data_IF_044778865778
#
_entry.id   IF_044778865778
#
_cell.length_a   1.000
_cell.length_b   1.000
_cell.length_c   1.000
_cell.angle_alpha   90.00
_cell.angle_beta   90.00
_cell.angle_gamma   90.00
#
_symmetry.space_group_name_H-M   'P 1'
#
loop_
_entity.id
_entity.type
_entity.pdbx_description
1 polymer ?
#
# COMPACT_ATOMS: atom_id res chain seq x y z
N UNK A 1 -26.19 -62.46 -6.49
CA UNK A 1 -25.19 -61.45 -7.53
C UNK A 1 -25.87 -59.97 -6.72
N UNK A 2 -26.47 -59.19 -6.29
CA UNK A 2 -26.82 -58.38 -5.63
C UNK A 2 -26.23 -58.20 -3.96
N UNK A 3 -26.02 -59.00 -3.49
CA UNK A 3 -25.10 -59.24 -2.24
C UNK A 3 -23.72 -59.38 -2.41
N UNK A 4 -23.27 -59.81 -3.62
CA UNK A 4 -21.63 -59.38 -3.65
C UNK A 4 -21.35 -58.15 -4.26
N UNK A 5 -21.97 -57.43 -5.04
CA UNK A 5 -22.01 -56.27 -5.62
C UNK A 5 -22.01 -55.40 -4.11
N UNK A 6 -22.92 -55.66 -3.43
CA UNK A 6 -23.24 -54.57 -2.11
C UNK A 6 -21.79 -54.96 -1.02
N UNK A 7 -21.25 -56.17 -0.72
CA UNK A 7 -19.87 -55.81 -0.40
C UNK A 7 -18.42 -55.28 -0.47
N UNK A 8 -18.57 -55.80 -2.41
CA UNK A 8 -17.68 -54.64 -2.88
C UNK A 8 -17.63 -53.48 -2.48
N UNK A 9 -19.32 -53.23 -2.82
CA UNK A 9 -19.22 -51.51 -2.95
C UNK A 9 -18.67 -50.74 -1.86
N UNK A 10 -18.98 -51.70 -0.25
CA UNK A 10 -19.02 -51.44 1.21
C UNK A 10 -17.41 -51.41 1.41
N UNK A 11 -16.58 -52.33 0.49
CA UNK A 11 -15.10 -51.94 0.84
C UNK A 11 -14.74 -50.97 -0.03
N UNK A 12 -14.89 -50.58 -1.28
CA UNK A 12 -14.42 -49.36 -2.10
C UNK A 12 -14.61 -48.20 -1.29
N UNK A 13 -15.91 -47.72 -0.65
CA UNK A 13 -16.26 -46.91 0.56
C UNK A 13 -15.48 -47.14 1.38
N UNK A 14 -14.86 -48.56 2.26
CA UNK A 14 -14.09 -48.18 3.35
C UNK A 14 -12.27 -47.85 2.61
N UNK A 15 -12.06 -47.85 1.83
CA UNK A 15 -10.92 -47.74 1.13
C UNK A 15 -11.09 -46.33 0.76
N UNK A 16 -11.61 -45.73 0.28
CA UNK A 16 -11.59 -44.57 0.16
C UNK A 16 -11.81 -43.39 1.43
N UNK A 17 -12.65 -43.79 2.35
CA UNK A 17 -12.66 -43.11 3.78
C UNK A 17 -11.13 -43.53 4.37
N UNK A 18 -10.65 -44.65 4.17
CA UNK A 18 -9.43 -44.91 4.49
C UNK A 18 -8.03 -43.92 3.57
N UNK A 19 -8.46 -43.51 2.87
CA UNK A 19 -8.11 -42.81 2.03
C UNK A 19 -7.90 -41.21 2.54
N UNK A 20 -9.20 -40.74 2.68
CA UNK A 20 -9.21 -39.50 2.78
C UNK A 20 -8.77 -39.33 4.48
N UNK A 21 -8.79 -40.23 5.10
CA UNK A 21 -8.07 -40.16 6.77
C UNK A 21 -6.64 -40.05 6.75
N UNK A 22 -6.07 -40.65 5.79
CA UNK A 22 -4.50 -40.58 5.61
C UNK A 22 -4.34 -39.16 5.06
N UNK A 23 -5.08 -38.67 4.19
CA UNK A 23 -4.57 -37.64 3.54
C UNK A 23 -5.03 -36.02 4.55
N UNK A 24 -6.28 -36.39 5.44
CA UNK A 24 -6.14 -35.56 6.55
C UNK A 24 -4.81 -35.70 7.74
N UNK A 25 -4.76 -36.86 7.73
CA UNK A 25 -3.36 -37.20 8.96
C UNK A 25 -2.35 -36.49 8.25
N UNK A 26 -1.96 -36.72 6.80
CA UNK A 26 -1.00 -36.43 6.40
C UNK A 26 -0.88 -34.30 6.55
N UNK A 27 -1.96 -34.16 6.05
CA UNK A 27 -2.35 -32.43 5.76
C UNK A 27 -2.10 -32.08 6.96
N UNK A 28 -2.28 -32.37 8.39
CA UNK A 28 -2.42 -32.02 10.01
C UNK A 28 -0.77 -31.70 10.28
N UNK A 29 0.13 -33.38 9.88
CA UNK A 29 1.47 -33.34 10.22
C UNK A 29 1.85 -32.80 9.63
N UNK A 30 1.83 -32.23 8.27
CA UNK A 30 2.40 -31.16 7.59
C UNK A 30 2.14 -29.69 7.86
N UNK A 31 1.13 -29.27 8.22
CA UNK A 31 1.20 -28.00 8.63
C UNK A 31 1.69 -27.92 10.46
N UNK A 32 1.50 -28.70 10.97
CA UNK A 32 2.01 -29.07 12.45
C UNK A 32 3.54 -28.62 12.22
N UNK A 33 4.19 -29.09 11.26
CA UNK A 33 5.69 -28.97 10.95
C UNK A 33 6.01 -28.03 10.17
N UNK A 34 5.06 -27.25 9.56
CA UNK A 34 5.10 -25.56 8.99
C UNK A 34 4.90 -24.98 10.08
N UNK A 35 4.13 -24.69 10.95
CA UNK A 35 4.04 -24.15 11.69
C UNK A 35 5.01 -23.82 13.04
N UNK A 36 5.67 -25.44 13.18
CA UNK A 36 6.63 -24.87 14.28
C UNK A 36 8.21 -24.81 13.18
N UNK A 37 8.38 -24.77 12.19
CA UNK A 37 9.60 -24.10 11.40
C UNK A 37 9.41 -23.00 10.77
N UNK A 38 7.89 -22.53 10.99
CA UNK A 38 7.66 -20.99 10.63
C UNK A 38 7.92 -20.55 12.26
N UNK A 39 7.78 -20.64 13.37
CA UNK A 39 7.86 -20.01 14.40
C UNK A 39 9.45 -20.21 14.85
N UNK A 40 10.23 -21.68 14.79
CA UNK A 40 11.45 -20.85 15.05
C UNK A 40 12.27 -20.31 13.82
N UNK A 41 12.16 -19.88 12.62
CA UNK A 41 12.30 -18.79 11.65
C UNK A 41 12.09 -17.61 12.06
N UNK A 42 10.86 -17.51 12.83
CA UNK A 42 10.76 -15.93 13.20
C UNK A 42 11.14 -15.88 14.75
N UNK A 43 11.63 -16.72 15.76
CA UNK A 43 11.98 -16.59 16.82
C UNK A 43 13.71 -16.00 16.25
N UNK A 44 14.60 -17.33 15.54
CA UNK A 44 15.76 -16.90 14.97
C UNK A 44 16.12 -15.51 14.37
N UNK A 45 15.18 -15.20 13.62
CA UNK A 45 15.10 -14.06 12.63
C UNK A 45 15.00 -12.92 13.91
N UNK A 46 14.12 -12.58 14.67
CA UNK A 46 14.02 -11.65 16.02
C UNK A 46 15.46 -11.72 16.60
N UNK A 47 15.77 -12.50 17.12
CA UNK A 47 16.86 -12.84 17.93
C UNK A 47 18.15 -12.00 17.02
N UNK A 48 18.06 -12.40 16.12
CA UNK A 48 19.98 -11.89 15.10
C UNK A 48 19.24 -10.56 14.78
N UNK A 49 18.19 -9.78 14.62
CA UNK A 49 17.78 -8.59 14.97
C UNK A 49 18.21 -7.76 15.55
N UNK A 50 17.25 -8.15 17.05
CA UNK A 50 17.34 -8.00 18.01
C UNK A 50 19.01 -7.66 18.34
N UNK A 51 19.55 -9.08 18.50
CA UNK A 51 21.08 -8.74 18.81
C UNK A 51 22.17 -7.76 18.11
N UNK A 52 21.84 -7.68 16.90
CA UNK A 52 22.61 -6.48 15.90
C UNK A 52 22.31 -5.36 16.03
N UNK A 53 20.77 -5.19 16.57
CA UNK A 53 20.93 -3.78 16.75
C UNK A 53 20.94 -2.94 17.92
N UNK A 54 21.22 -3.37 19.16
CA UNK A 54 21.31 -3.15 20.90
C UNK A 54 23.07 -2.72 20.28
N UNK A 55 23.41 -3.38 19.22
CA UNK A 55 25.11 -3.47 19.46
C UNK A 55 25.50 -1.63 18.35
N UNK A 56 24.23 -1.21 18.53
CA UNK A 56 24.36 0.13 17.50
C UNK A 56 25.73 0.01 16.05
N UNK A 57 25.05 -1.21 15.77
CA UNK A 57 26.59 -1.07 14.85
C UNK A 57 26.09 -0.54 13.30
N UNK A 58 27.47 -0.12 12.67
CA UNK A 58 27.37 0.96 11.27
C UNK A 58 26.65 -0.09 10.25
N UNK A 59 26.20 0.10 9.82
CA UNK A 59 24.94 -0.47 8.91
C UNK A 59 25.90 -1.13 8.25
N UNK A 60 26.74 -0.68 7.14
CA UNK A 60 27.83 -1.39 6.43
C UNK A 60 28.69 -2.92 6.56
N UNK A 61 28.47 -3.20 7.56
CA UNK A 61 28.92 -4.33 9.01
C UNK A 61 28.06 -5.79 8.77
N UNK A 62 26.70 -4.99 8.45
CA UNK A 62 25.90 -6.30 8.87
C UNK A 62 25.99 -7.52 7.63
N UNK A 63 26.50 -8.44 8.25
CA UNK A 63 26.18 -9.49 7.15
C UNK A 63 25.18 -10.90 7.32
N UNK A 64 25.06 -10.89 6.84
CA UNK A 64 23.22 -11.49 6.55
C UNK A 64 24.17 -13.40 6.61
N UNK A 65 23.79 -13.90 7.78
CA UNK A 65 24.35 -15.22 7.82
C UNK A 65 23.56 -16.29 7.21
N UNK A 66 24.95 -17.26 6.94
CA UNK A 66 24.60 -17.98 6.22
C UNK A 66 23.67 -19.21 6.00
N UNK A 67 22.84 -19.54 8.04
CA UNK A 67 21.72 -20.06 8.08
C UNK A 67 20.81 -19.32 7.23
N UNK A 68 20.11 -17.97 7.28
CA UNK A 68 19.31 -17.22 6.58
C UNK A 68 19.24 -17.25 5.31
N UNK A 69 20.43 -17.21 4.30
CA UNK A 69 20.87 -16.98 3.08
C UNK A 69 20.39 -18.67 2.49
N UNK A 70 19.98 -19.87 3.51
CA UNK A 70 19.63 -21.07 2.73
C UNK A 70 17.99 -20.80 2.65
N UNK A 71 17.44 -20.38 3.63
CA UNK A 71 15.74 -20.16 3.44
C UNK A 71 15.71 -18.60 2.15
N UNK A 72 16.84 -17.39 1.99
CA UNK A 72 16.35 -16.76 0.72
C UNK A 72 16.31 -17.22 -0.33
N UNK A 73 17.88 -18.31 -0.58
CA UNK A 73 17.18 -18.51 -2.00
C UNK A 73 16.10 -19.49 -2.32
N UNK A 74 15.39 -19.93 -1.76
CA UNK A 74 14.09 -20.68 -1.97
C UNK A 74 12.55 -19.83 -1.72
N UNK A 75 11.92 -19.25 -3.01
CA UNK A 75 10.66 -18.87 -3.50
C UNK A 75 9.71 -18.94 -2.22
N UNK A 76 9.56 -19.76 -1.46
CA UNK A 76 8.73 -20.09 -0.64
C UNK A 76 8.96 -19.62 0.64
N UNK A 77 10.17 -19.59 1.04
CA UNK A 77 11.25 -19.71 2.43
C UNK A 77 11.39 -17.99 2.53
N UNK A 78 11.83 -17.48 0.86
CA UNK A 78 12.16 -16.10 1.05
C UNK A 78 10.43 -15.18 1.37
N UNK A 79 9.30 -15.32 0.83
CA UNK A 79 8.39 -14.64 1.60
C UNK A 79 7.72 -14.74 2.89
N UNK A 80 8.48 -15.95 3.74
CA UNK A 80 8.21 -15.95 5.16
C UNK A 80 8.96 -15.23 5.37
N UNK A 81 10.58 -15.38 5.32
CA UNK A 81 11.22 -14.55 5.93
C UNK A 81 11.09 -12.69 5.43
N UNK A 82 10.44 -12.20 3.92
CA UNK A 82 10.09 -11.47 4.34
C UNK A 82 8.98 -10.91 5.36
N UNK A 83 8.08 -11.62 5.10
CA UNK A 83 6.89 -11.22 6.16
C UNK A 83 7.70 -10.94 7.49
N UNK A 84 8.17 -11.99 8.20
CA UNK A 84 8.59 -12.11 9.27
C UNK A 84 9.26 -10.58 9.75
N UNK A 85 10.14 -10.03 8.45
CA UNK A 85 11.38 -8.95 8.65
C UNK A 85 10.26 -7.98 8.30
N UNK A 86 9.18 -7.31 7.76
CA UNK A 86 8.77 -6.90 7.36
C UNK A 86 7.77 -6.44 8.53
N UNK A 87 7.03 -7.36 9.46
CA UNK A 87 6.30 -7.09 10.28
C UNK A 87 7.54 -6.57 11.49
N UNK A 88 8.49 -7.16 11.42
CA UNK A 88 9.90 -7.11 12.52
C UNK A 88 9.98 -5.29 12.46
N UNK A 89 10.41 -5.12 11.23
CA UNK A 89 10.69 -4.05 10.58
C UNK A 89 9.49 -2.72 11.36
N UNK A 90 8.32 -2.44 11.67
CA UNK A 90 7.22 -2.07 12.05
C UNK A 90 7.18 -1.94 13.40
N UNK A 91 8.10 -2.51 14.26
CA UNK A 91 8.31 -2.05 15.37
C UNK A 91 9.42 -1.66 15.87
N UNK A 92 10.39 -1.50 14.97
CA UNK A 92 11.99 -0.61 15.16
C UNK A 92 11.63 1.10 14.32
N UNK A 93 11.74 2.04 15.31
CA UNK A 93 11.66 3.03 14.76
C UNK A 93 13.35 3.25 14.36
N UNK A 94 13.44 3.15 13.08
CA UNK A 94 15.06 3.06 12.57
C UNK A 94 14.88 3.86 11.07
N UNK A 95 15.73 4.53 11.00
CA UNK A 95 16.02 5.28 9.85
C UNK A 95 15.95 4.19 8.54
N UNK A 96 16.03 4.88 7.75
CA UNK A 96 15.49 4.23 6.20
C UNK A 96 16.43 2.92 5.85
N UNK A 97 17.89 3.13 6.23
CA UNK A 97 18.91 2.13 5.57
C UNK A 97 18.91 1.28 6.08
N UNK A 98 18.35 0.72 7.28
CA UNK A 98 18.37 -0.45 8.28
C UNK A 98 17.89 -1.34 7.85
N UNK A 99 17.29 -1.97 7.21
CA UNK A 99 16.14 -2.98 6.31
C UNK A 99 16.66 -3.20 4.89
N UNK A 100 16.99 -2.50 3.99
CA UNK A 100 17.22 -2.92 2.71
C UNK A 100 18.31 -2.92 3.13
N UNK A 101 19.39 -3.39 4.02
CA UNK A 101 21.27 -4.21 3.72
C UNK A 101 20.45 -5.74 3.92
N UNK A 102 19.60 -5.82 4.58
CA UNK A 102 19.22 -7.36 4.65
C UNK A 102 18.70 -8.32 3.40
N UNK A 103 18.78 -7.77 2.59
CA UNK A 103 18.29 -8.32 1.04
C UNK A 103 18.28 -7.05 -0.11
N UNK A 104 19.23 -6.22 0.23
CA UNK A 104 19.16 -5.04 -0.69
C UNK A 104 20.17 -5.79 -2.02
N UNK A 105 21.23 -6.43 -1.34
CA UNK A 105 22.44 -6.82 -2.12
C UNK A 105 22.48 -8.12 -2.91
N UNK A 106 21.27 -9.03 -2.53
CA UNK A 106 21.39 -10.54 -2.71
C UNK A 106 20.21 -10.64 -4.21
N UNK A 107 21.01 -10.63 -5.42
CA UNK A 107 20.72 -10.71 -6.75
C UNK A 107 19.94 -11.40 -6.69
N UNK A 108 20.20 -12.63 -6.11
CA UNK A 108 19.02 -14.21 -5.85
C UNK A 108 17.43 -13.37 -5.46
N UNK A 109 17.09 -12.36 -4.97
CA UNK A 109 16.05 -12.06 -4.03
C UNK A 109 15.25 -11.44 -5.20
N UNK A 110 16.11 -10.53 -5.81
CA UNK A 110 15.25 -9.66 -7.19
C UNK A 110 15.10 -11.00 -8.07
N UNK A 111 15.62 -11.73 -8.16
CA UNK A 111 15.57 -12.32 -9.50
C UNK A 111 14.20 -13.87 -9.37
N UNK A 112 13.68 -14.01 -7.88
CA UNK A 112 12.92 -14.69 -7.55
C UNK A 112 11.50 -13.98 -7.50
N UNK A 113 11.78 -12.64 -6.89
CA UNK A 113 10.44 -11.63 -7.17
C UNK A 113 9.68 -11.60 -8.28
N UNK A 114 11.35 -11.19 -9.16
CA UNK A 114 11.03 -11.23 -10.85
C UNK A 114 10.09 -12.68 -11.18
N UNK A 115 10.32 -13.46 -10.83
CA UNK A 115 9.37 -14.47 -11.15
C UNK A 115 8.37 -14.72 -10.86
N UNK A 116 7.97 -14.19 -9.72
CA UNK A 116 6.43 -14.03 -9.17
C UNK A 116 5.62 -13.29 -9.47
N UNK A 117 6.35 -11.95 -10.10
CA UNK A 117 5.98 -10.73 -10.21
C UNK A 117 5.12 -11.35 -11.96
N UNK A 118 5.64 -11.59 -12.71
CA UNK A 118 5.84 -12.71 -13.55
C UNK A 118 4.78 -13.41 -14.30
N UNK A 119 4.34 -13.71 -12.82
CA UNK A 119 3.38 -15.11 -12.44
C UNK A 119 2.12 -14.80 -12.82
N UNK A 120 0.98 -15.46 -13.26
CA UNK A 120 -0.50 -15.94 -14.04
C UNK A 120 -1.00 -15.28 -12.13
N UNK A 121 -1.03 -15.79 -11.34
CA UNK A 121 -1.27 -16.23 -9.84
C UNK A 121 -1.67 -14.67 -9.62
N UNK A 122 -2.48 -13.62 -9.28
CA UNK A 122 -2.28 -12.40 -9.31
C UNK A 122 -1.76 -12.39 -7.89
N UNK A 123 -2.06 -12.89 -6.78
CA UNK A 123 -1.96 -13.91 -5.09
C UNK A 123 -0.23 -13.27 -5.04
N UNK A 124 0.15 -14.06 -5.76
CA UNK A 124 1.53 -14.24 -6.16
C UNK A 124 2.54 -12.78 -6.34
N UNK A 125 2.06 -12.34 -7.70
CA UNK A 125 2.25 -11.50 -8.41
C UNK A 125 2.17 -9.82 -7.35
N UNK A 126 1.05 -9.75 -6.14
CA UNK A 126 0.68 -8.50 -5.78
C UNK A 126 1.78 -8.74 -4.37
N UNK A 127 1.91 -9.71 -3.93
CA UNK A 127 2.57 -10.41 -2.92
C UNK A 127 3.98 -9.63 -2.95
N UNK A 128 4.36 -10.15 -4.46
CA UNK A 128 6.28 -9.67 -4.85
C UNK A 128 6.29 -8.41 -4.93
N UNK A 129 5.62 -7.72 -5.23
CA UNK A 129 5.21 -6.32 -5.52
C UNK A 129 5.27 -5.77 -3.94
N UNK A 130 4.38 -5.87 -3.24
CA UNK A 130 4.72 -5.52 -1.97
C UNK A 130 5.81 -6.16 -1.43
N UNK A 131 6.48 -7.02 -1.41
CA UNK A 131 7.79 -7.38 -1.07
C UNK A 131 8.91 -6.48 -1.60
N UNK A 132 8.82 -6.24 -2.63
CA UNK A 132 9.74 -5.17 -3.54
C UNK A 132 9.50 -3.95 -2.84
N UNK A 133 8.48 -3.11 -2.51
CA UNK A 133 8.56 -2.19 -2.45
C UNK A 133 8.64 -1.61 -0.62
N UNK A 134 8.73 -2.77 0.10
CA UNK A 134 8.84 -2.54 1.96
C UNK A 134 10.00 -3.05 1.97
N UNK A 135 10.86 -3.75 0.86
CA UNK A 135 12.32 -4.02 1.27
C UNK A 135 13.12 -3.24 0.62
N UNK A 136 12.64 -2.15 -0.15
CA UNK A 136 13.54 -1.69 -1.01
C UNK A 136 13.99 -2.11 -2.17
N UNK A 137 13.66 -3.01 -3.01
CA UNK A 137 13.99 -4.25 -3.81
C UNK A 137 13.64 -3.74 -5.45
N UNK A 138 14.49 -2.65 -5.74
CA UNK A 138 14.21 -1.76 -7.07
C UNK A 138 14.44 -2.36 -8.34
N UNK A 139 15.15 -3.68 -7.96
CA UNK A 139 15.57 -3.85 -9.52
C UNK A 139 14.72 -4.30 -10.37
N UNK A 140 13.26 -4.79 -10.31
CA UNK A 140 12.36 -4.68 -11.04
C UNK A 140 11.38 -3.54 -11.04
N UNK A 141 11.48 -2.60 -10.87
CA UNK A 141 10.74 -1.31 -11.28
C UNK A 141 9.92 -1.11 -12.54
N UNK A 142 10.78 -1.59 -13.79
CA UNK A 142 10.34 -1.46 -14.94
C UNK A 142 9.41 -2.36 -15.43
N UNK A 143 9.14 -3.59 -14.73
CA UNK A 143 8.36 -4.06 -15.02
C UNK A 143 7.15 -4.23 -13.99
N UNK A 144 7.00 -3.77 -12.76
CA UNK A 144 6.06 -3.08 -11.35
C UNK A 144 5.09 -1.93 -12.14
N UNK A 145 6.14 -1.06 -13.08
CA UNK A 145 5.35 -0.06 -13.63
C UNK A 145 4.44 -0.29 -14.67
N UNK A 146 4.53 -1.01 -15.11
CA UNK A 146 3.79 -1.93 -16.17
C UNK A 146 2.74 -2.39 -15.38
N UNK A 147 2.16 -2.69 -14.18
CA UNK A 147 1.12 -3.06 -13.69
C UNK A 147 0.27 -1.73 -13.07
N UNK A 148 0.59 -0.71 -13.08
CA UNK A 148 -0.13 0.26 -12.30
C UNK A 148 -1.60 0.40 -12.97
N UNK A 149 -1.83 -0.08 -14.27
CA UNK A 149 -3.25 -0.39 -14.23
C UNK A 149 -3.84 -1.42 -14.94
N UNK A 150 -3.35 -2.63 -13.81
CA UNK A 150 -3.79 -3.93 -13.92
C UNK A 150 -4.71 -4.28 -13.91
N UNK A 151 -5.59 -5.48 -14.68
CA UNK A 151 -6.94 -5.64 -13.97
C UNK A 151 -7.42 -6.04 -12.94
N UNK A 152 -6.42 -6.52 -12.60
CA UNK A 152 -6.53 -7.55 -10.86
C UNK A 152 -6.57 -6.40 -10.28
N UNK A 153 -7.37 -6.10 -8.91
CA UNK A 153 -7.52 -4.60 -7.86
C UNK A 153 -6.19 -4.93 -7.15
N UNK A 154 -5.70 -6.16 -6.40
CA UNK A 154 -4.73 -6.09 -5.55
C UNK A 154 -3.01 -5.42 -6.77
N UNK A 155 -3.03 -6.47 -7.95
CA UNK A 155 -1.59 -5.82 -8.39
C UNK A 155 -1.95 -4.70 -8.55
N UNK A 156 -2.73 -4.09 -9.07
CA UNK A 156 -3.13 -2.86 -9.55
C UNK A 156 -2.45 -1.42 -8.12
N UNK A 157 -3.19 -2.07 -7.25
CA UNK A 157 -2.71 -1.48 -5.86
C UNK A 157 -1.31 -1.26 -5.38
N UNK A 158 -0.76 -2.69 -5.46
CA UNK A 158 0.72 -2.93 -4.98
C UNK A 158 1.54 -1.70 -6.11
N UNK A 159 1.23 -2.39 -7.32
CA UNK A 159 1.91 -1.20 -8.54
C UNK A 159 2.00 0.13 -8.14
N UNK A 160 0.99 0.56 -7.40
CA UNK A 160 0.75 2.14 -7.73
C UNK A 160 1.02 2.61 -6.62
N UNK A 161 1.23 1.66 -4.88
CA UNK A 161 1.84 2.11 -3.86
C UNK A 161 3.65 1.79 -3.86
N UNK A 162 4.33 0.83 -5.08
CA UNK A 162 5.28 0.74 -5.50
C UNK A 162 6.00 1.67 -5.70
N UNK A 163 5.11 2.25 -7.17
CA UNK A 163 5.36 3.20 -7.79
C UNK A 163 5.77 4.52 -6.51
N UNK A 164 5.21 5.17 -5.89
CA UNK A 164 5.20 5.95 -5.05
C UNK A 164 6.15 5.93 -4.40
N UNK A 165 6.42 4.77 -3.62
CA UNK A 165 8.09 4.34 -2.77
C UNK A 165 9.29 4.26 -3.47
N UNK A 166 9.18 3.94 -4.67
CA UNK A 166 10.40 3.73 -5.27
C UNK A 166 10.65 5.43 -6.32
N UNK A 167 9.24 6.30 -6.38
CA UNK A 167 9.80 7.52 -7.38
C UNK A 167 9.32 8.54 -7.14
N UNK A 168 8.40 8.56 -5.71
CA UNK A 168 8.07 9.30 -4.76
C UNK A 168 7.35 10.59 -5.97
N UNK A 169 6.96 12.00 -5.90
CA UNK A 169 6.63 12.86 -6.17
C UNK A 169 6.05 12.50 -7.71
N UNK A 170 7.28 12.30 -7.90
CA UNK A 170 7.46 11.59 -10.06
C UNK A 170 6.39 10.49 -10.01
N UNK A 171 5.43 10.03 -9.10
CA UNK A 171 5.03 9.00 -9.81
C UNK A 171 3.22 9.51 -9.84
N UNK A 172 3.16 10.82 -9.09
CA UNK A 172 1.77 11.29 -8.92
C UNK A 172 1.06 11.53 -10.51
N UNK A 173 2.47 11.47 -11.70
CA UNK A 173 2.23 11.62 -12.88
C UNK A 173 1.41 11.12 -13.58
N UNK A 174 0.98 9.45 -12.68
CA UNK A 174 -0.06 8.38 -13.42
C UNK A 174 -1.51 8.54 -13.06
N UNK A 175 -1.97 9.80 -11.93
CA UNK A 175 -3.30 10.10 -11.77
C UNK A 175 -4.45 10.53 -12.80
N UNK A 176 -3.61 11.58 -13.85
CA UNK A 176 -4.47 11.96 -15.05
C UNK A 176 -5.26 10.86 -15.70
N UNK A 177 -4.06 9.82 -15.74
CA UNK A 177 -4.01 8.40 -16.74
C UNK A 177 -4.96 7.04 -15.87
N UNK A 178 -5.32 7.37 -14.65
CA UNK A 178 -6.05 6.62 -13.73
C UNK A 178 -7.01 5.80 -14.18
N UNK A 179 -7.57 4.67 -14.98
CA UNK A 179 -8.35 4.08 -15.62
C UNK A 179 -9.37 3.75 -14.57
N UNK A 180 -9.22 3.11 -13.21
CA UNK A 180 -9.83 2.58 -12.03
C UNK A 180 -10.05 3.64 -10.74
N UNK A 181 -11.19 3.59 -10.14
CA UNK A 181 -10.76 4.39 -8.91
C UNK A 181 -10.07 4.18 -7.83
N UNK A 182 -9.39 5.02 -7.43
CA UNK A 182 -8.20 4.85 -5.96
C UNK A 182 -8.64 4.68 -4.92
N UNK A 183 -8.96 3.37 -4.23
CA UNK A 183 -9.93 3.19 -2.75
C UNK A 183 -8.95 4.05 -1.73
N UNK A 184 -9.73 4.16 -0.97
CA UNK A 184 -9.47 4.89 0.79
C UNK A 184 -8.44 4.12 1.01
N UNK A 185 -8.01 3.26 1.46
CA UNK A 185 -7.26 2.77 1.91
C UNK A 185 -5.98 2.60 1.00
N UNK A 186 -6.31 2.73 -0.34
CA UNK A 186 -5.18 2.95 -1.27
C UNK A 186 -4.27 4.49 -1.26
N UNK A 187 -5.43 5.10 -1.23
CA UNK A 187 -4.99 6.94 -1.03
C UNK A 187 -4.31 7.17 0.44
N UNK A 188 -4.29 6.60 2.10
CA UNK A 188 -3.86 6.66 2.76
C UNK A 188 -2.61 6.24 2.52
N UNK A 189 -2.13 5.06 2.26
CA UNK A 189 -0.59 4.65 1.74
C UNK A 189 -0.21 4.97 1.15
N UNK A 190 -0.98 5.82 -0.08
CA UNK A 190 0.22 7.11 -0.82
C UNK A 190 0.54 7.66 -0.06
N UNK A 191 -0.11 8.70 0.44
CA UNK A 191 -0.19 9.52 1.18
C UNK A 191 0.85 9.33 2.73
N UNK A 192 0.81 8.26 3.19
CA UNK A 192 2.01 7.86 4.01
C UNK A 192 3.24 7.84 3.85
N UNK A 193 3.27 6.99 2.34
CA UNK A 193 4.38 6.31 1.75
C UNK A 193 5.33 8.03 1.15
N UNK A 194 4.28 8.86 0.68
CA UNK A 194 5.05 10.21 0.17
C UNK A 194 5.48 10.68 1.47
N UNK A 195 4.43 11.06 2.39
CA UNK A 195 5.16 12.17 3.42
C UNK A 195 6.59 11.15 4.52
N UNK A 196 6.39 9.59 4.62
CA UNK A 196 7.56 8.97 5.34
C UNK A 196 8.55 9.74 4.51
N UNK A 197 8.84 9.03 3.10
CA UNK A 197 10.12 8.81 2.44
C UNK A 197 10.30 9.99 1.66
N UNK A 198 9.46 11.04 1.29
CA UNK A 198 9.30 12.44 0.47
C UNK A 198 8.77 13.36 1.10
N UNK A 199 9.15 13.82 2.22
CA UNK A 199 8.10 14.85 3.41
C UNK A 199 8.42 16.02 2.75
N UNK A 200 9.31 16.34 1.73
CA UNK A 200 9.41 17.95 1.44
C UNK A 200 8.59 17.57 -0.03
N UNK A 201 7.61 18.73 0.02
CA UNK A 201 7.00 18.81 -1.13
C UNK A 201 7.26 19.34 -2.52
N UNK A 202 7.03 18.53 -3.38
CA UNK A 202 7.41 18.97 -4.46
C UNK A 202 6.42 19.39 -5.62
N UNK A 203 6.26 20.88 -5.54
CA UNK A 203 4.65 20.87 -6.81
C UNK A 203 4.78 20.68 -8.47
N UNK A 204 6.22 20.33 -8.97
CA UNK A 204 6.48 20.14 -10.38
C UNK A 204 4.86 18.83 -10.91
N UNK A 205 5.19 18.27 -10.16
CA UNK A 205 4.51 16.65 -10.36
C UNK A 205 3.25 16.89 -9.75
N UNK A 206 3.04 17.66 -8.84
CA UNK A 206 1.46 17.85 -7.99
C UNK A 206 0.86 18.73 -9.06
N UNK A 207 1.49 19.62 -9.30
CA UNK A 207 0.60 19.95 -10.35
C UNK A 207 -0.02 20.04 -11.53
N UNK A 208 0.41 18.75 -12.14
CA UNK A 208 -0.16 17.56 -13.12
C UNK A 208 -0.75 16.66 -12.31
N UNK A 209 -1.10 16.71 -10.97
CA UNK A 209 -1.70 15.17 -10.22
C UNK A 209 -3.24 15.94 -10.23
N UNK A 210 -3.54 16.88 -9.79
CA UNK A 210 -4.52 17.99 -9.52
C UNK A 210 -5.41 18.65 -10.88
N UNK A 211 -4.55 17.88 -12.06
CA UNK A 211 -5.73 18.09 -13.28
C UNK A 211 -6.09 16.73 -13.73
N UNK A 212 -6.15 15.69 -12.59
CA UNK A 212 -7.19 14.05 -12.56
C UNK A 212 -8.74 14.85 -12.87
N UNK A 213 -9.16 14.15 -13.65
CA UNK A 213 -10.31 14.46 -13.73
C UNK A 213 -11.54 13.60 -12.55
N UNK A 214 -10.36 12.22 -12.23
CA UNK A 214 -11.64 11.37 -11.70
C UNK A 214 -11.44 11.52 -10.09
N UNK A 215 -12.84 11.35 -9.81
CA UNK A 215 -12.82 11.96 -8.27
C UNK A 215 -12.11 10.88 -6.96
N UNK A 216 -11.70 9.93 -7.47
CA UNK A 216 -10.68 9.40 -6.60
C UNK A 216 -9.22 9.90 -6.28
N UNK A 217 -8.88 10.20 -7.40
CA UNK A 217 -7.51 10.99 -7.33
C UNK A 217 -7.57 12.59 -7.13
N UNK A 218 -8.99 13.72 -7.25
CA UNK A 218 -8.81 14.88 -6.43
C UNK A 218 -9.20 14.67 -5.15
N UNK A 219 -10.14 13.45 -4.55
CA UNK A 219 -9.51 12.78 -3.41
C UNK A 219 -8.10 12.93 -2.66
N UNK A 220 -7.40 12.22 -3.61
CA UNK A 220 -5.71 11.82 -3.13
C UNK A 220 -5.14 13.28 -3.44
N UNK A 221 -5.28 14.46 -4.18
CA UNK A 221 -4.87 15.40 -4.03
C UNK A 221 -5.24 16.17 -2.84
N UNK A 222 -6.36 16.34 -2.07
CA UNK A 222 -6.80 16.77 -1.39
C UNK A 222 -6.38 16.39 0.36
N UNK A 223 -5.96 15.18 0.34
CA UNK A 223 -5.27 14.79 1.04
C UNK A 223 -3.99 14.63 1.06
N UNK A 224 -3.36 14.94 0.20
CA UNK A 224 -2.07 15.29 0.09
C UNK A 224 -1.27 16.78 0.66
N UNK A 225 -2.47 17.90 0.09
CA UNK A 225 -2.86 18.68 0.60
C UNK A 225 -2.48 19.11 2.08
N UNK A 226 -3.58 18.81 2.22
CA UNK A 226 -3.85 18.53 4.29
C UNK A 226 -2.35 17.83 4.70
N UNK A 227 -2.18 17.03 4.50
CA UNK A 227 -1.07 15.86 5.16
C UNK A 227 0.19 16.95 5.06
N UNK A 228 0.46 17.98 4.39
CA UNK A 228 1.81 18.14 3.87
C UNK A 228 1.35 19.85 4.14
N UNK A 229 0.31 20.23 4.55
CA UNK A 229 0.40 21.44 4.68
C UNK A 229 0.12 22.92 3.48
N UNK A 230 0.03 22.06 2.49
CA UNK A 230 0.74 22.82 1.08
C UNK A 230 -0.81 24.61 1.16
N UNK A 231 -0.35 25.13 1.65
CA UNK A 231 -1.47 26.42 1.75
C UNK A 231 -1.88 27.23 -0.08
N UNK A 232 -0.29 27.01 -0.85
CA UNK A 232 -0.60 27.09 -2.27
C UNK A 232 -1.60 26.30 -3.01
N UNK A 233 -2.45 25.40 -2.54
CA UNK A 233 -3.18 25.05 -2.75
C UNK A 233 -4.93 25.10 -2.12
N UNK A 234 -5.00 26.39 -1.87
CA UNK A 234 -6.15 26.77 -1.09
C UNK A 234 -7.38 26.65 -1.96
N UNK A 235 -7.02 27.34 -2.77
CA UNK A 235 -7.69 27.88 -4.07
C UNK A 235 -8.53 26.53 -4.90
N UNK A 236 -7.55 25.19 -4.70
CA UNK A 236 -8.06 23.82 -5.04
C UNK A 236 -9.08 23.04 -4.30
N UNK A 237 -8.75 23.02 -2.75
CA UNK A 237 -9.83 23.10 -1.96
C UNK A 237 -10.98 23.42 -2.15
N UNK A 238 -11.08 25.13 -2.48
CA UNK A 238 -12.21 26.36 -2.58
C UNK A 238 -12.82 25.36 -3.76
N UNK A 239 -12.22 25.37 -4.98
CA UNK A 239 -13.15 24.81 -5.97
C UNK A 239 -13.88 23.59 -5.75
N UNK A 240 -13.44 22.55 -5.62
CA UNK A 240 -13.54 21.53 -5.06
C UNK A 240 -14.77 21.24 -3.83
N UNK A 241 -15.10 22.33 -2.97
CA UNK A 241 -16.16 22.21 -2.17
C UNK A 241 -17.35 22.25 -3.05
N UNK A 242 -17.40 22.39 -4.10
CA UNK A 242 -18.87 22.55 -4.44
C UNK A 242 -18.69 21.45 -5.70
N UNK A 243 -17.92 20.85 -5.80
CA UNK A 243 -18.29 19.36 -6.48
C UNK A 243 -19.69 18.49 -6.32
N UNK A 244 -20.02 18.08 -7.90
CA UNK A 244 -21.06 16.84 -7.48
C UNK A 244 -20.72 15.99 -6.87
N UNK A 245 -19.39 15.41 -6.77
CA UNK A 245 -18.82 14.00 -6.13
C UNK A 245 -19.05 14.71 -4.42
N UNK A 246 -19.92 14.10 -3.53
CA UNK A 246 -20.13 13.98 -2.21
C UNK A 246 -19.39 13.33 -1.52
N UNK A 247 -18.07 12.78 -1.57
CA UNK A 247 -16.50 12.54 -0.96
C UNK A 247 -15.96 13.55 -1.20
N UNK A 248 -15.96 13.82 -2.60
CA UNK A 248 -14.81 14.97 -2.59
C UNK A 248 -15.06 16.59 -2.07
N UNK A 249 -16.31 16.61 -1.58
CA UNK A 249 -16.62 18.07 -1.33
C UNK A 249 -16.65 17.65 0.06
N UNK A 250 -16.73 16.72 0.63
CA UNK A 250 -16.86 16.14 2.13
C UNK A 250 -15.45 16.49 2.59
N UNK A 251 -14.62 16.00 1.52
CA UNK A 251 -12.93 15.87 2.17
C UNK A 251 -12.32 17.77 1.73
N UNK A 252 -13.00 18.63 0.82
CA UNK A 252 -12.42 19.60 0.28
C UNK A 252 -12.93 20.24 2.24
N UNK A 253 -14.51 20.40 2.13
CA UNK A 253 -14.80 20.66 3.96
C UNK A 253 -14.53 20.68 5.14
N UNK A 254 -13.75 18.95 5.25
CA UNK A 254 -13.14 18.97 6.19
C UNK A 254 -11.52 19.46 5.99
N UNK A 255 -11.05 20.25 5.14
CA UNK A 255 -9.61 20.42 4.56
C UNK A 255 -9.95 22.34 5.56
N UNK A 256 -10.67 22.96 4.86
CA UNK A 256 -11.17 24.23 4.83
C UNK A 256 -10.92 24.30 6.37
N UNK A 257 -11.36 23.43 7.66
CA UNK A 257 -11.11 23.53 9.43
C UNK A 257 -9.38 23.24 9.56
N UNK A 258 -8.62 23.54 8.36
CA UNK A 258 -6.98 23.16 8.72
C UNK A 258 -6.68 23.79 7.60
N UNK A 259 -6.47 24.88 6.71
CA UNK A 259 -6.52 25.90 6.11
C UNK A 259 -6.10 27.02 6.62
N UNK A 260 -5.36 28.03 6.25
CA UNK A 260 -5.26 29.45 6.66
C UNK A 260 -5.27 30.32 5.36
N UNK A 261 -6.48 30.62 5.45
CA UNK A 261 -7.05 31.81 4.46
C UNK A 261 -6.39 32.65 4.40
N UNK A 262 -6.02 33.64 3.32
CA UNK A 262 -5.61 34.73 2.56
C UNK A 262 -6.98 35.57 2.18
N UNK A 263 -6.59 37.14 2.03
CA UNK A 263 -8.17 38.02 1.24
C UNK A 263 -8.30 36.98 -0.06
N UNK A 264 -7.27 36.58 -0.82
CA UNK A 264 -7.96 36.57 -2.24
C UNK A 264 -8.35 35.48 -2.00
N UNK A 265 -8.09 34.22 -1.15
CA UNK A 265 -8.57 32.73 -0.53
C UNK A 265 -10.40 32.99 -0.31
N UNK A 266 -10.50 34.19 0.84
CA UNK A 266 -12.02 34.75 1.12
C UNK A 266 -12.37 35.41 -0.15
N UNK A 267 -11.80 36.06 -0.99
CA UNK A 267 -12.78 36.55 -1.86
C UNK A 267 -13.43 35.33 -2.94
N UNK A 268 -12.15 34.64 -3.32
CA UNK A 268 -12.55 33.19 -4.07
C UNK A 268 -13.66 32.50 -3.35
N UNK A 269 -13.59 32.16 -2.49
CA UNK A 269 -14.61 31.23 -1.53
C UNK A 269 -16.00 32.19 -1.21
N UNK A 270 -16.13 33.64 -1.30
CA UNK A 270 -16.92 34.44 -1.48
C UNK A 270 -17.80 34.06 -2.89
N UNK A 271 -16.72 34.51 -4.12
CA UNK A 271 -17.28 34.30 -5.30
C UNK A 271 -18.11 33.10 -5.94
N UNK A 272 -17.77 31.85 -5.39
CA UNK A 272 -17.73 30.61 -5.31
C UNK A 272 -19.19 30.39 -4.95
N UNK A 273 -19.27 30.57 -3.68
CA UNK A 273 -20.16 30.68 -2.78
C UNK A 273 -21.38 30.99 -3.18
N UNK A 274 -21.68 32.54 -3.25
CA UNK A 274 -22.81 33.31 -4.27
C UNK A 274 -22.68 32.17 -5.36
N UNK A 275 -22.55 31.90 -6.39
CA UNK A 275 -22.41 30.91 -7.55
C UNK A 275 -23.35 29.78 -7.05
N UNK A 276 -22.80 29.35 -5.59
CA UNK A 276 -23.38 28.18 -5.59
C UNK A 276 -25.11 27.95 -4.60
N UNK A 277 -25.23 29.34 -3.97
CA UNK A 277 -25.95 29.45 -3.25
C UNK A 277 -27.47 29.57 -4.41
N UNK A 278 -27.42 30.19 -5.24
CA UNK A 278 -28.12 30.43 -6.51
C UNK A 278 -28.47 29.29 -7.27
N UNK A 279 -27.92 27.96 -6.85
CA UNK A 279 -27.89 26.66 -7.34
C UNK A 279 -28.75 25.52 -7.10
N UNK A 280 -28.14 25.71 -5.42
CA UNK A 280 -28.44 24.91 -4.59
C UNK A 280 -28.84 25.39 -3.04
N UNK A 281 -29.61 24.80 -2.27
CA UNK A 281 -30.22 25.57 -0.77
C UNK A 281 -29.55 24.36 -0.14
N UNK A 282 -28.37 24.50 0.25
CA UNK A 282 -27.28 23.29 1.38
C UNK A 282 -26.71 24.49 2.36
N UNK A 283 -28.10 23.51 3.83
CA UNK A 283 -28.03 24.48 5.33
C UNK A 283 -26.65 24.04 5.82
N UNK A 284 -25.92 22.72 5.62
CA UNK A 284 -24.39 22.71 5.84
C UNK A 284 -23.45 23.55 5.88
N UNK A 285 -23.29 23.75 4.42
CA UNK A 285 -22.76 24.79 3.70
C UNK A 285 -22.71 26.11 4.55
N UNK A 286 -24.21 26.71 4.43
CA UNK A 286 -24.35 27.95 4.53
C UNK A 286 -23.60 27.54 5.95
N UNK A 287 -23.96 27.35 7.13
CA UNK A 287 -23.45 27.14 8.87
C UNK A 287 -22.24 27.41 8.87
N UNK A 288 -21.34 26.28 8.10
CA UNK A 288 -20.00 26.78 7.92
C UNK A 288 -19.33 27.80 7.30
N UNK A 289 -19.53 28.04 6.11
CA UNK A 289 -19.02 29.37 5.54
C UNK A 289 -19.69 30.76 5.92
N UNK A 290 -20.63 30.86 5.94
CA UNK A 290 -20.98 32.28 6.71
C UNK A 290 -20.24 32.82 7.55
N UNK A 291 -19.71 32.50 8.55
CA UNK A 291 -18.98 32.81 9.82
C UNK A 291 -18.10 33.56 9.32
N UNK A 292 -17.28 32.66 8.31
CA UNK A 292 -15.85 33.17 7.53
C UNK A 292 -15.95 34.14 6.93
N UNK A 293 -16.55 33.88 6.13
CA UNK A 293 -16.69 35.19 5.30
C UNK A 293 -17.50 36.39 6.01
N UNK A 294 -17.91 36.11 7.51
CA UNK A 294 -18.20 37.82 7.97
C UNK A 294 -17.62 38.05 9.20
N UNK A 295 -16.29 37.04 9.15
CA UNK A 295 -15.46 37.44 10.42
C UNK A 295 -14.37 38.46 9.88
N UNK A 296 -14.07 38.65 8.39
CA UNK A 296 -13.03 38.81 7.50
C UNK A 296 -13.79 40.52 6.56
N UNK A 297 -15.00 40.84 6.94
CA UNK A 297 -15.46 42.06 6.31
C UNK A 297 -15.95 42.95 7.48
#
# INVERSE_FOLDING_TARGET
MLEQQLIQLIFLLLLILGGLWLSIGYSLLRRRYRVKRKKQLKEQVIQYVSINYTKSLPISKFVVPHWLQGYIKKSRDLRDVANIIINIKDFFITDRDTWSFLFATDVTVAKELKADIKSNNWYKKSRAIWISYELDIDQNLDLIAKLNSHKHILVRREAQIALVRFLGWKSLRILPYVKFPISLWQQIRIVEKLHQYYPKFDDTFFKKAIQAESPSSRELCLRIIRRFHVQNYNWYAIQELFSEHKYVANMALELLDELSFDEDDLKLLGQHYQAYKLRANNVVLDQKLTPLLQANN
#
